data_IF_525598034199
#
_entry.id   IF_525598034199
#
_cell.length_a   1.000
_cell.length_b   1.000
_cell.length_c   1.000
_cell.angle_alpha   90.00
_cell.angle_beta   90.00
_cell.angle_gamma   90.00
#
_symmetry.space_group_name_H-M   'P 1'
#
loop_
_entity.id
_entity.type
_entity.pdbx_description
1 polymer ?
#
# COMPACT_ATOMS: atom_id res chain seq x y z
N UNK A 1 -2.73 -8.98 10.91
CA UNK A 1 -2.31 -9.53 10.11
C UNK A 1 -1.00 -10.11 10.23
N UNK A 2 -0.14 -11.09 9.75
CA UNK A 2 1.15 -11.08 9.71
C UNK A 2 1.47 -11.58 8.24
N UNK A 3 1.96 -11.06 7.71
CA UNK A 3 2.65 -11.45 6.27
C UNK A 3 4.31 -11.28 6.41
N UNK A 4 4.78 -12.46 5.70
CA UNK A 4 5.67 -12.40 5.44
C UNK A 4 6.21 -12.99 3.59
N UNK A 5 6.89 -11.86 3.39
CA UNK A 5 7.10 -11.71 2.00
C UNK A 5 8.44 -11.99 1.45
N UNK A 6 8.85 -13.16 1.12
CA UNK A 6 10.04 -14.02 0.62
C UNK A 6 10.66 -14.40 -0.35
N UNK A 7 11.54 -14.20 -0.94
CA UNK A 7 12.01 -14.72 -2.49
C UNK A 7 12.96 -15.55 -2.48
N UNK A 8 13.10 -16.97 -2.76
CA UNK A 8 14.09 -17.31 -2.73
C UNK A 8 14.72 -17.58 -4.36
N UNK A 9 15.49 -17.12 -4.32
CA UNK A 9 15.80 -17.57 -6.02
C UNK A 9 17.80 -17.38 -6.02
N UNK A 10 18.33 -17.89 -7.22
CA UNK A 10 19.50 -18.66 -6.92
C UNK A 10 20.34 -18.82 -8.08
N UNK A 11 19.75 -17.12 -9.30
CA UNK A 11 19.67 -17.05 -10.34
C UNK A 11 20.40 -15.88 -10.33
N UNK A 12 22.55 -16.50 -11.00
CA UNK A 12 23.53 -15.23 -11.13
C UNK A 12 22.85 -14.15 -11.97
N UNK A 13 21.48 -14.92 -12.89
CA UNK A 13 20.92 -13.85 -13.98
C UNK A 13 20.04 -13.29 -13.51
N UNK A 14 19.47 -13.43 -12.70
CA UNK A 14 18.42 -13.24 -11.76
C UNK A 14 18.83 -11.40 -10.67
N UNK A 15 20.05 -12.11 -9.96
CA UNK A 15 20.78 -10.48 -9.24
C UNK A 15 21.74 -9.57 -9.82
N UNK A 16 21.61 -9.98 -11.66
CA UNK A 16 21.92 -9.03 -12.39
C UNK A 16 20.77 -7.81 -13.13
N UNK A 17 19.29 -8.67 -12.87
CA UNK A 17 18.51 -8.10 -13.06
C UNK A 17 18.04 -6.95 -12.32
N UNK A 18 18.00 -7.70 -10.65
CA UNK A 18 18.05 -6.79 -9.73
C UNK A 18 18.85 -5.69 -9.35
N UNK A 19 20.57 -5.70 -9.73
CA UNK A 19 20.93 -4.92 -9.48
C UNK A 19 20.74 -3.71 -10.97
N UNK A 20 20.10 -4.06 -11.74
CA UNK A 20 20.37 -2.77 -12.63
C UNK A 20 18.63 -2.47 -12.89
N UNK A 21 17.75 -3.05 -12.11
CA UNK A 21 16.31 -2.32 -11.70
C UNK A 21 15.31 -2.19 -10.40
N UNK A 22 15.89 -0.95 -10.09
CA UNK A 22 15.62 -0.28 -9.02
C UNK A 22 13.95 -0.73 -8.61
N UNK A 23 13.06 -1.10 -9.72
CA UNK A 23 11.75 -1.52 -9.53
C UNK A 23 11.83 -2.97 -9.05
N UNK A 24 12.20 -3.86 -9.68
CA UNK A 24 12.50 -5.47 -9.99
C UNK A 24 13.20 -5.21 -7.88
N UNK A 25 13.98 -4.53 -7.74
CA UNK A 25 14.84 -4.57 -6.19
C UNK A 25 13.84 -4.57 -5.22
N UNK A 26 12.96 -3.62 -5.60
CA UNK A 26 12.08 -3.17 -4.56
C UNK A 26 10.82 -3.66 -4.42
N UNK A 27 10.24 -4.21 -5.36
CA UNK A 27 9.25 -5.61 -5.54
C UNK A 27 9.41 -6.40 -5.08
N UNK A 28 11.07 -6.99 -5.41
CA UNK A 28 11.23 -8.19 -4.35
C UNK A 28 12.01 -8.58 -3.28
N UNK A 29 12.27 -7.41 -2.74
CA UNK A 29 12.69 -7.54 -1.23
C UNK A 29 12.18 -8.06 -0.30
N UNK A 30 12.83 -9.36 0.36
CA UNK A 30 12.42 -9.60 1.68
C UNK A 30 11.99 -8.89 2.72
N UNK A 31 10.61 -9.18 2.93
CA UNK A 31 9.93 -8.03 4.27
C UNK A 31 9.28 -9.49 4.82
N UNK A 32 9.16 -8.28 6.39
CA UNK A 32 8.23 -9.00 7.32
C UNK A 32 7.44 -7.77 7.71
N UNK A 33 5.66 -8.13 7.52
CA UNK A 33 4.73 -6.96 7.70
C UNK A 33 4.10 -7.66 8.87
N UNK A 34 4.30 -7.11 9.84
CA UNK A 34 3.46 -7.38 11.26
C UNK A 34 2.76 -6.31 11.12
N UNK A 35 1.10 -6.22 10.26
CA UNK A 35 0.12 -5.58 10.40
C UNK A 35 -1.21 -5.71 10.70
N UNK A 36 -1.39 -4.14 11.76
CA UNK A 36 -2.15 -4.05 12.26
C UNK A 36 -3.85 -3.31 11.39
N UNK A 37 -4.90 -3.35 11.27
CA UNK A 37 -5.41 -3.27 10.33
C UNK A 37 -7.15 -2.67 11.16
N UNK A 38 -7.73 -1.49 11.12
CA UNK A 38 -9.06 -1.33 11.53
C UNK A 38 -9.82 -0.83 10.32
N UNK A 39 -10.64 -1.39 10.41
CA UNK A 39 -11.99 -0.57 9.70
C UNK A 39 -13.25 -0.29 10.22
N UNK A 40 -13.62 1.20 9.89
CA UNK A 40 -14.95 1.85 10.21
C UNK A 40 -15.22 1.96 9.07
N UNK A 41 -16.71 1.68 8.95
CA UNK A 41 -18.29 1.56 7.72
C UNK A 41 -19.26 2.00 8.69
N UNK A 42 -19.25 2.99 7.89
CA UNK A 42 -20.33 3.53 7.69
C UNK A 42 -21.99 3.63 6.76
N UNK A 43 -22.94 3.19 7.05
CA UNK A 43 -23.80 2.98 5.95
C UNK A 43 -24.78 4.19 6.42
N UNK A 44 -25.37 4.84 5.79
CA UNK A 44 -26.97 5.09 5.90
C UNK A 44 -28.22 4.34 5.83
N UNK A 45 -29.20 4.85 6.61
CA UNK A 45 -30.67 3.64 6.60
C UNK A 45 -31.17 4.03 5.04
N UNK A 46 -31.38 2.93 4.58
CA UNK A 46 -32.14 2.74 3.24
C UNK A 46 -33.67 3.71 2.76
N UNK A 47 -34.12 3.91 3.88
CA UNK A 47 -34.95 4.73 3.78
C UNK A 47 -34.98 6.53 3.48
N UNK A 48 -33.31 6.77 3.03
CA UNK A 48 -33.29 8.15 2.59
C UNK A 48 -33.09 8.08 1.69
N UNK A 49 -33.42 8.88 0.74
CA UNK A 49 -33.64 9.29 -0.62
C UNK A 49 -32.13 9.26 -0.89
N UNK A 50 -30.73 9.55 -0.42
CA UNK A 50 -29.80 9.63 -0.70
C UNK A 50 -28.71 8.92 0.11
N UNK A 51 -28.74 7.90 0.05
CA UNK A 51 -27.88 7.36 0.81
C UNK A 51 -26.34 7.58 0.69
N UNK A 52 -25.67 7.28 2.06
CA UNK A 52 -24.34 7.28 2.07
C UNK A 52 -23.45 6.12 2.66
N UNK A 53 -22.38 5.92 2.02
CA UNK A 53 -21.57 4.68 2.22
C UNK A 53 -19.84 5.18 2.47
N UNK A 54 -19.36 5.28 3.73
CA UNK A 54 -18.25 5.64 4.24
C UNK A 54 -17.30 4.78 4.83
N UNK A 55 -16.07 4.58 3.79
CA UNK A 55 -15.51 3.34 4.84
C UNK A 55 -14.03 3.79 4.79
N UNK A 56 -13.59 3.92 5.92
CA UNK A 56 -11.75 4.18 6.24
C UNK A 56 -11.71 3.02 6.82
N UNK A 57 -10.30 2.84 6.33
CA UNK A 57 -9.22 1.97 6.68
C UNK A 57 -7.68 2.18 7.69
N UNK A 58 -7.66 2.06 8.72
CA UNK A 58 -6.21 2.61 9.24
C UNK A 58 -5.48 1.67 9.58
N UNK A 59 -3.82 1.14 8.74
CA UNK A 59 -3.39 0.56 9.02
C UNK A 59 -2.18 0.46 9.63
N UNK A 60 -1.09 -0.14 10.72
CA UNK A 60 0.24 0.07 10.87
C UNK A 60 0.67 -1.53 10.83
N UNK A 61 2.07 -0.73 10.37
CA UNK A 61 3.07 -2.32 10.69
C UNK A 61 3.96 -1.63 11.89
N UNK A 62 4.50 -2.72 12.42
CA UNK A 62 6.02 -2.76 12.48
C UNK A 62 6.01 -1.53 13.87
N UNK A 63 4.77 -0.84 14.34
CA UNK A 63 4.51 -0.16 15.72
C UNK A 63 5.12 -1.19 16.86
N UNK A 64 4.46 -2.25 17.24
CA UNK A 64 4.06 -3.05 18.33
C UNK A 64 5.90 -4.12 18.36
N UNK A 65 6.55 -4.31 17.43
CA UNK A 65 7.65 -4.73 17.36
C UNK A 65 8.77 -3.44 18.04
N UNK A 66 8.83 -2.03 17.29
CA UNK A 66 9.35 -1.18 17.55
C UNK A 66 9.29 -1.07 18.56
N UNK A 67 8.17 -0.95 19.69
CA UNK A 67 8.04 -1.00 21.29
C UNK A 67 8.42 -1.59 21.80
N UNK A 68 8.82 -3.02 21.47
CA UNK A 68 9.22 -3.91 22.56
C UNK A 68 11.05 -3.58 21.61
N UNK A 69 11.65 -3.24 20.90
CA UNK A 69 12.90 -3.07 20.93
C UNK A 69 13.07 -1.73 21.46
N UNK A 70 12.20 -0.66 21.60
CA UNK A 70 12.59 0.72 22.86
C UNK A 70 12.84 0.15 24.25
N UNK A 71 11.89 -0.67 24.52
CA UNK A 71 11.65 -1.45 25.93
C UNK A 71 13.14 -2.07 26.00
N UNK A 72 13.52 -2.27 25.20
CA UNK A 72 15.14 -3.19 25.15
C UNK A 72 16.12 -2.09 25.04
N UNK A 73 15.76 -0.90 25.07
CA UNK A 73 16.99 0.32 24.75
C UNK A 73 17.89 0.73 23.23
N UNK A 74 17.06 0.04 22.29
CA UNK A 74 17.23 0.46 21.04
C UNK A 74 15.80 1.73 20.99
N UNK A 75 16.53 2.91 20.25
CA UNK A 75 15.89 4.06 19.68
C UNK A 75 14.59 3.49 18.64
N UNK A 76 13.86 4.78 18.74
CA UNK A 76 12.55 4.09 17.85
C UNK A 76 13.06 4.04 16.55
N UNK A 77 13.65 5.11 16.17
CA UNK A 77 14.10 5.67 14.77
C UNK A 77 15.53 4.86 14.28
N UNK A 78 16.09 3.99 15.00
CA UNK A 78 17.31 3.17 14.81
C UNK A 78 16.53 2.04 13.45
N UNK A 79 17.34 2.14 12.41
CA UNK A 79 17.50 1.01 11.29
C UNK A 79 18.10 -0.05 11.45
N UNK A 80 17.80 -0.98 10.63
CA UNK A 80 18.53 -2.55 10.76
C UNK A 80 18.01 -3.35 12.08
N UNK A 81 16.75 -3.18 12.53
CA UNK A 81 16.19 -4.08 13.59
C UNK A 81 15.38 -5.03 12.46
N UNK A 82 15.82 -6.62 13.40
CA UNK A 82 15.18 -7.48 12.07
C UNK A 82 14.32 -8.26 13.44
N UNK A 83 13.64 -9.25 12.24
CA UNK A 83 12.88 -9.92 13.09
C UNK A 83 12.67 -11.37 12.18
N UNK A 84 13.16 -12.44 12.87
CA UNK A 84 13.46 -13.87 12.05
C UNK A 84 14.26 -13.65 10.78
N UNK A 85 15.87 -12.69 11.23
CA UNK A 85 16.68 -12.64 10.39
C UNK A 85 16.35 -11.62 8.69
N UNK A 86 15.11 -10.81 9.49
CA UNK A 86 14.83 -10.03 8.63
C UNK A 86 14.20 -8.63 9.04
N UNK A 87 14.69 -7.92 8.29
CA UNK A 87 13.58 -6.60 8.55
C UNK A 87 12.44 -6.49 8.47
N UNK A 88 11.82 -5.79 9.16
CA UNK A 88 10.54 -5.45 9.04
C UNK A 88 9.59 -4.53 8.71
N UNK A 89 8.84 -4.10 8.13
CA UNK A 89 8.46 -3.28 7.27
C UNK A 89 7.52 -2.24 8.87
N UNK A 90 7.92 -0.99 8.40
CA UNK A 90 7.52 -0.05 9.39
C UNK A 90 6.57 1.18 8.46
N UNK A 91 5.29 1.56 8.97
CA UNK A 91 4.34 2.44 8.24
C UNK A 91 2.88 2.57 8.96
N UNK A 92 2.61 3.87 8.52
CA UNK A 92 1.22 3.79 8.77
C UNK A 92 0.62 4.37 7.29
N UNK A 93 -0.97 3.52 7.07
CA UNK A 93 -1.60 3.78 5.87
C UNK A 93 -2.98 3.87 6.30
N UNK A 94 -3.82 5.24 5.72
CA UNK A 94 -5.28 5.37 5.58
C UNK A 94 -5.35 5.29 4.77
N UNK A 95 -6.97 4.25 4.35
CA UNK A 95 -7.36 4.64 3.27
C UNK A 95 -8.84 4.98 3.27
N UNK A 96 -9.88 6.09 2.67
CA UNK A 96 -10.97 6.35 2.84
C UNK A 96 -11.59 6.02 1.76
N UNK A 97 -12.89 5.39 2.07
CA UNK A 97 -13.55 5.40 0.26
C UNK A 97 -15.08 5.93 0.94
N UNK A 98 -15.26 7.14 0.27
CA UNK A 98 -16.78 7.86 0.10
C UNK A 98 -17.57 7.36 -1.19
N UNK A 99 -18.80 6.67 -0.57
CA UNK A 99 -20.28 7.11 -2.21
C UNK A 99 -21.29 7.44 -1.63
N UNK A 100 -21.51 8.42 -2.69
CA UNK A 100 -22.61 9.47 -2.29
C UNK A 100 -23.66 8.96 -3.54
N UNK A 101 -24.97 8.29 -3.24
CA UNK A 101 -26.59 8.58 -4.04
C UNK A 101 -27.10 9.61 -4.19
N UNK A 102 -27.56 10.10 -5.12
CA UNK A 102 -28.88 11.07 -5.48
C UNK A 102 -29.66 10.47 -5.95
N UNK A 103 -30.78 9.75 -5.69
CA UNK A 103 -32.13 9.37 -6.54
C UNK A 103 -32.53 10.48 -6.93
N UNK A 104 -32.47 11.19 -8.19
CA UNK A 104 -33.08 12.06 -9.02
C UNK A 104 -34.81 11.87 -9.16
N UNK A 105 -34.52 10.87 -9.78
CA UNK A 105 -36.47 10.22 -10.19
C UNK A 105 -36.05 8.48 -9.95
N UNK A 106 -37.62 7.89 -10.13
CA UNK A 106 -37.89 6.36 -9.94
C UNK A 106 -36.92 5.62 -10.72
N UNK A 107 -36.26 6.18 -11.39
CA UNK A 107 -35.18 5.55 -12.93
C UNK A 107 -33.62 5.81 -12.83
N UNK A 108 -33.54 6.59 -12.09
CA UNK A 108 -32.32 7.63 -12.78
C UNK A 108 -31.51 7.85 -11.10
N UNK A 109 -30.62 7.16 -10.86
CA UNK A 109 -29.54 7.77 -9.63
C UNK A 109 -28.11 8.28 -10.32
N UNK A 110 -27.52 9.36 -9.27
CA UNK A 110 -26.33 9.64 -9.73
C UNK A 110 -25.64 9.07 -8.50
N UNK A 111 -24.40 9.36 -8.59
CA UNK A 111 -23.74 7.90 -7.75
C UNK A 111 -22.30 9.12 -7.95
N UNK A 112 -21.70 9.37 -6.75
CA UNK A 112 -20.36 9.95 -6.55
C UNK A 112 -19.55 9.08 -5.76
N UNK A 113 -18.34 8.38 -6.29
CA UNK A 113 -17.44 7.57 -5.56
C UNK A 113 -15.92 8.86 -5.16
N UNK A 114 -15.73 8.83 -4.40
CA UNK A 114 -14.36 9.53 -3.97
C UNK A 114 -13.37 8.28 -2.81
N UNK A 115 -12.57 7.83 -3.76
CA UNK A 115 -11.92 6.98 -2.94
C UNK A 115 -10.08 7.88 -2.07
N UNK A 116 -9.40 7.48 -1.71
CA UNK A 116 -8.37 8.83 -1.21
C UNK A 116 -7.85 7.66 0.02
N UNK A 117 -6.10 8.12 -0.12
CA UNK A 117 -5.08 7.37 0.45
C UNK A 117 -3.44 8.05 0.53
N UNK A 118 -3.35 7.92 1.98
CA UNK A 118 -2.18 8.14 2.22
C UNK A 118 -1.35 7.10 3.12
N UNK A 119 -0.20 6.73 2.51
CA UNK A 119 0.99 5.88 3.09
C UNK A 119 2.42 6.42 3.28
N UNK A 120 2.57 6.46 4.92
CA UNK A 120 3.75 7.06 5.48
C UNK A 120 4.59 5.90 6.56
N UNK A 121 6.22 5.55 5.59
CA UNK A 121 7.19 5.08 6.06
C UNK A 121 7.79 5.83 6.90
N UNK A 122 8.48 5.20 8.30
CA UNK A 122 9.20 5.43 9.43
C UNK A 122 9.55 4.62 10.02
N UNK A 123 10.50 5.36 11.25
CA UNK A 123 11.27 4.35 11.88
C UNK A 123 12.69 3.08 11.30
N UNK A 124 12.07 1.92 11.47
CA UNK A 124 12.52 0.78 10.64
C UNK A 124 12.42 0.90 8.75
N UNK A 125 12.01 1.45 8.48
CA UNK A 125 11.63 1.48 6.52
C UNK A 125 11.43 2.72 6.41
N UNK A 126 12.68 3.39 5.52
CA UNK A 126 12.67 3.83 4.35
C UNK A 126 11.63 4.26 3.24
N UNK A 127 11.05 2.96 3.01
CA UNK A 127 9.78 2.96 1.98
C UNK A 127 8.72 1.56 2.15
N UNK A 128 7.67 2.12 2.08
CA UNK A 128 6.80 0.70 2.06
C UNK A 128 6.92 -0.21 1.48
N UNK A 129 6.09 -0.97 1.84
CA UNK A 129 6.54 -2.53 0.90
C UNK A 129 5.76 -2.46 -0.06
N UNK A 130 5.84 -2.83 -1.37
CA UNK A 130 5.20 -3.07 -2.69
C UNK A 130 4.18 -3.48 -2.78
N UNK A 131 3.59 -4.23 -1.82
CA UNK A 131 2.22 -5.05 -2.04
C UNK A 131 1.30 -4.05 -1.13
N UNK A 132 1.76 -2.98 -0.34
CA UNK A 132 0.94 -1.98 0.68
C UNK A 132 0.67 -0.86 -0.26
N UNK A 133 1.86 -0.36 -1.20
CA UNK A 133 1.95 0.78 -2.41
C UNK A 133 0.19 0.35 -2.71
N UNK A 134 -0.24 1.92 -2.85
CA UNK A 134 -1.22 1.99 -4.13
C UNK A 134 -0.83 2.52 -5.31
N UNK A 135 -1.83 1.86 -6.29
CA UNK A 135 -1.47 1.73 -7.53
C UNK A 135 -3.01 2.08 -8.69
N UNK A 136 -2.78 2.14 -9.58
CA UNK A 136 -3.87 2.98 -10.48
C UNK A 136 -3.62 1.07 -11.57
N UNK A 137 -4.48 1.52 -12.59
CA UNK A 137 -4.56 0.19 -13.16
C UNK A 137 -5.70 -1.42 -12.75
N UNK A 138 -5.66 -1.99 -13.53
CA UNK A 138 -6.54 -3.18 -13.41
C UNK A 138 -8.04 -3.47 -12.82
N UNK A 139 -8.81 -4.30 -12.69
CA UNK A 139 -10.20 -4.94 -13.25
C UNK A 139 -11.33 -3.60 -12.01
N UNK A 140 -10.47 -3.30 -10.54
CA UNK A 140 -11.07 -2.72 -9.80
C UNK A 140 -10.72 -1.12 -10.46
N UNK A 141 -10.08 -0.71 -10.93
CA UNK A 141 -9.57 0.78 -11.16
C UNK A 141 -9.61 0.90 -12.48
N UNK A 142 -8.95 0.96 -13.56
CA UNK A 142 -9.08 1.41 -15.05
C UNK A 142 -8.80 0.20 -15.57
N UNK A 143 -9.72 -0.48 -15.89
CA UNK A 143 -10.27 -1.67 -16.25
C UNK A 143 -9.15 -1.95 -17.73
N UNK A 144 -8.78 -0.85 -18.66
CA UNK A 144 -8.28 -1.10 -19.61
C UNK A 144 -6.99 -1.14 -19.74
N UNK A 145 -6.08 -0.90 -18.41
CA UNK A 145 -4.79 -0.84 -18.57
C UNK A 145 -4.41 -2.25 -17.23
N UNK A 146 -3.51 -2.47 -17.70
CA UNK A 146 -2.69 -3.27 -16.72
C UNK A 146 -2.75 -2.91 -15.08
N UNK A 147 -2.39 -3.88 -13.99
CA UNK A 147 -2.16 -3.08 -12.69
C UNK A 147 -0.72 -2.47 -12.68
N UNK A 148 -0.66 -1.58 -11.92
CA UNK A 148 0.61 -0.52 -12.69
C UNK A 148 0.80 -0.51 -13.80
N UNK A 149 0.35 -0.64 -14.62
CA UNK A 149 0.43 -0.02 -15.88
C UNK A 149 0.16 1.44 -16.36
N UNK A 150 -0.24 2.17 -15.69
CA UNK A 150 -0.46 3.55 -15.68
C UNK A 150 0.63 4.04 -15.51
N UNK A 151 1.98 4.99 -16.02
CA UNK A 151 3.06 5.81 -15.75
C UNK A 151 2.69 7.45 -16.14
N UNK A 152 3.56 7.68 -15.93
CA UNK A 152 3.58 9.51 -16.31
C UNK A 152 3.55 9.61 -17.29
N UNK A 153 2.58 9.35 -18.50
CA UNK A 153 2.58 10.05 -19.80
C UNK A 153 3.81 9.38 -20.64
N UNK A 154 4.23 10.20 -21.41
CA UNK A 154 5.65 9.78 -22.06
C UNK A 154 6.94 9.17 -21.66
N UNK A 155 6.84 8.81 -20.35
CA UNK A 155 7.88 8.13 -19.61
C UNK A 155 7.93 7.12 -20.78
N UNK A 156 9.45 6.42 -20.82
CA UNK A 156 9.93 5.45 -21.38
C UNK A 156 10.05 4.19 -20.16
N UNK A 157 9.05 3.04 -20.25
CA UNK A 157 9.69 1.68 -18.90
C UNK A 157 10.86 1.60 -18.82
N UNK A 158 11.66 1.50 -20.08
CA UNK A 158 13.02 0.96 -19.94
C UNK A 158 14.31 2.13 -19.19
N UNK A 159 13.47 3.54 -18.77
CA UNK A 159 14.30 4.42 -17.78
C UNK A 159 13.40 4.56 -16.48
N UNK A 160 13.11 3.21 -16.18
CA UNK A 160 12.57 3.11 -14.60
C UNK A 160 13.20 3.01 -13.27
N UNK A 161 14.90 3.07 -13.96
CA UNK A 161 16.01 3.10 -12.58
C UNK A 161 15.25 4.59 -11.70
N UNK A 162 14.46 4.99 -12.24
CA UNK A 162 14.88 6.26 -11.75
C UNK A 162 12.68 6.54 -10.85
N UNK A 163 12.94 6.87 -9.96
CA UNK A 163 12.54 8.59 -9.15
C UNK A 163 11.10 8.15 -8.77
N UNK A 164 10.49 7.09 -9.71
CA UNK A 164 8.89 7.43 -9.82
C UNK A 164 8.16 5.45 -9.60
N UNK A 165 9.35 4.69 -9.22
CA UNK A 165 8.51 3.20 -8.42
C UNK A 165 7.57 3.64 -7.45
N UNK A 166 7.73 5.19 -6.72
CA UNK A 166 6.95 5.46 -5.35
C UNK A 166 5.76 5.83 -5.91
N UNK A 167 5.30 5.72 -6.97
CA UNK A 167 3.65 6.77 -7.25
C UNK A 167 2.27 5.54 -7.69
#
# INVERSE_FOLDING_TARGET
ILSYEFINYTSPKFDSIMNNNVYVATSMADRFIPKMSYTYTYRSAQKYRSPIVWSTTVSEAGNVLSLGYLLAGKKWSEDGKTMFKNEYSQFFKMETDFVKYWTLNPTSTLVAHLNAGVIWSYGNSSQAPYTEMFYVGGANSIRAFNVRGIGPGKQDYSDMSNKYANI
#
